data_IF_015608786773
#
_entry.id   IF_015608786773
#
_cell.length_a   1.000
_cell.length_b   1.000
_cell.length_c   1.000
_cell.angle_alpha   90.00
_cell.angle_beta   90.00
_cell.angle_gamma   90.00
#
_symmetry.space_group_name_H-M   'P 1'
#
loop_
_entity.id
_entity.type
_entity.pdbx_description
1 polymer ?
#
# COMPACT_ATOMS: atom_id res chain seq x y z
N UNK A 1 23.70 -19.98 11.69
CA UNK A 1 22.90 -19.61 12.11
C UNK A 1 22.74 -17.75 12.37
N UNK A 2 23.12 -17.21 11.89
CA UNK A 2 22.85 -15.94 12.37
C UNK A 2 21.05 -15.82 12.76
N UNK A 3 20.53 -16.17 13.59
CA UNK A 3 19.51 -15.38 14.04
C UNK A 3 19.30 -13.88 13.88
N UNK A 4 18.71 -13.01 13.12
CA UNK A 4 18.79 -11.28 13.32
C UNK A 4 17.62 -11.45 14.33
N UNK A 5 17.97 -10.71 15.50
CA UNK A 5 17.10 -10.14 16.43
C UNK A 5 16.36 -9.22 16.28
N UNK A 6 14.81 -9.71 15.85
CA UNK A 6 13.87 -8.88 14.96
C UNK A 6 13.36 -7.64 16.51
N UNK A 7 13.80 -6.49 16.25
CA UNK A 7 13.85 -5.82 17.29
C UNK A 7 11.81 -5.46 17.19
N UNK A 8 11.08 -5.09 18.11
CA UNK A 8 9.46 -4.89 18.12
C UNK A 8 10.04 -3.18 18.23
N UNK A 9 9.31 -2.82 17.02
CA UNK A 9 9.04 -1.52 16.55
C UNK A 9 7.66 -0.74 16.96
N UNK A 10 7.00 -1.49 17.17
CA UNK A 10 5.57 -1.56 17.48
C UNK A 10 4.44 -1.09 16.50
N UNK A 11 3.25 -0.30 16.55
CA UNK A 11 2.65 -0.34 15.78
C UNK A 11 3.01 1.01 14.82
N UNK A 12 3.54 0.54 12.98
CA UNK A 12 4.03 1.11 12.44
C UNK A 12 2.62 2.85 12.04
N UNK A 13 3.09 3.75 11.99
CA UNK A 13 2.21 4.55 11.71
C UNK A 13 2.58 5.37 10.16
N UNK A 14 3.85 4.93 9.58
CA UNK A 14 3.88 5.47 8.37
C UNK A 14 5.00 4.26 7.95
N UNK A 15 5.01 4.24 6.45
CA UNK A 15 5.56 3.51 5.28
C UNK A 15 5.56 3.95 3.77
N UNK A 16 6.78 4.22 3.36
CA UNK A 16 6.70 4.57 2.11
C UNK A 16 5.80 6.29 2.00
N UNK A 17 5.93 6.57 3.00
CA UNK A 17 5.40 8.10 2.88
C UNK A 17 3.77 8.05 2.83
N UNK A 18 3.55 6.52 3.12
CA UNK A 18 1.95 6.20 3.25
C UNK A 18 1.69 6.31 4.94
N UNK A 19 1.00 7.59 5.49
CA UNK A 19 0.24 7.35 6.60
C UNK A 19 -0.19 6.45 6.57
N UNK A 20 -0.14 5.51 8.09
CA UNK A 20 -0.86 3.95 8.60
C UNK A 20 -1.54 4.65 9.85
N UNK A 21 -3.22 4.50 9.63
CA UNK A 21 -3.94 4.94 10.79
C UNK A 21 -4.30 3.22 11.38
N UNK A 22 -4.59 2.75 12.46
CA UNK A 22 -5.35 1.31 13.09
C UNK A 22 -6.46 2.15 13.49
N UNK A 23 -7.55 1.10 12.93
CA UNK A 23 -9.09 1.50 13.23
C UNK A 23 -9.36 0.45 13.83
N UNK A 24 -10.71 0.31 14.58
CA UNK A 24 -11.00 -0.83 15.17
C UNK A 24 -11.40 -2.20 14.17
N UNK A 25 -11.64 -1.95 12.88
CA UNK A 25 -11.70 -3.19 11.60
C UNK A 25 -11.06 -3.00 10.91
N UNK A 26 -9.69 -2.57 11.29
CA UNK A 26 -8.74 -2.77 10.24
C UNK A 26 -8.20 -1.68 10.35
N UNK A 27 -7.20 -1.33 9.01
CA UNK A 27 -5.96 -0.14 8.94
C UNK A 27 -6.77 1.13 7.63
N UNK A 28 -6.41 1.84 8.48
CA UNK A 28 -6.74 2.87 6.99
C UNK A 28 -5.18 3.76 6.43
N UNK A 29 -5.35 3.73 5.29
CA UNK A 29 -3.80 4.36 4.76
C UNK A 29 -4.74 5.66 3.90
N UNK A 30 -3.43 6.38 4.14
CA UNK A 30 -3.64 7.92 3.52
C UNK A 30 -2.45 8.29 2.56
N UNK A 31 -2.26 9.01 2.37
CA UNK A 31 -1.01 9.73 1.41
C UNK A 31 -1.36 11.15 1.85
N UNK A 32 -2.27 11.94 2.07
CA UNK A 32 -3.19 13.40 2.46
C UNK A 32 -1.39 14.15 3.08
N UNK A 33 -0.75 13.70 3.16
CA UNK A 33 0.64 14.74 3.65
C UNK A 33 1.72 14.87 2.47
N UNK A 34 1.77 13.49 1.54
CA UNK A 34 2.49 13.39 0.45
C UNK A 34 1.94 14.29 -1.02
N UNK A 35 0.57 14.22 -0.60
CA UNK A 35 0.11 15.26 -2.07
C UNK A 35 -0.03 16.61 -1.38
N UNK A 36 -0.30 17.04 -0.23
CA UNK A 36 -0.27 18.69 0.63
C UNK A 36 1.29 18.80 -0.07
N UNK A 37 2.16 18.24 0.77
CA UNK A 37 3.92 18.43 0.34
C UNK A 37 3.97 18.38 -1.38
N UNK A 38 3.98 17.73 -2.17
CA UNK A 38 3.86 18.30 -3.32
C UNK A 38 3.05 19.04 -3.96
N UNK A 39 1.69 19.61 -3.73
CA UNK A 39 1.15 20.52 -4.39
C UNK A 39 2.29 21.80 -3.69
N UNK A 40 2.67 21.51 -2.44
CA UNK A 40 3.24 22.57 -1.54
C UNK A 40 4.52 22.99 -2.33
N UNK A 41 5.31 21.85 -3.08
CA UNK A 41 6.58 21.97 -3.69
C UNK A 41 6.40 22.51 -5.04
N UNK A 42 5.40 21.97 -5.59
CA UNK A 42 4.51 22.82 -7.03
C UNK A 42 4.13 24.25 -7.21
N UNK A 43 3.72 24.74 -5.93
CA UNK A 43 3.32 25.60 -6.04
C UNK A 43 2.09 25.90 -6.29
N UNK A 44 1.80 24.85 -6.03
CA UNK A 44 0.05 24.58 -6.58
C UNK A 44 -1.00 24.77 -5.55
N UNK A 45 -0.96 25.33 -4.06
CA UNK A 45 -1.60 25.45 -3.07
C UNK A 45 -2.82 26.85 -4.12
N UNK A 46 -3.89 26.11 -3.26
CA UNK A 46 -4.65 27.55 -3.98
C UNK A 46 -5.39 27.66 -4.90
N UNK A 47 -4.53 26.29 -6.53
CA UNK A 47 -4.74 26.63 -7.39
C UNK A 47 -6.10 26.34 -7.81
N UNK A 48 -6.77 26.95 -9.19
CA UNK A 48 -8.30 26.41 -9.14
C UNK A 48 -8.13 24.68 -9.27
N UNK A 49 -9.43 23.82 -9.02
CA UNK A 49 -9.11 22.21 -9.72
C UNK A 49 -9.66 22.15 -10.80
N UNK A 50 -8.53 21.85 -11.21
CA UNK A 50 -8.81 20.93 -12.68
C UNK A 50 -9.52 19.48 -12.20
N UNK A 51 -10.20 19.16 -13.09
CA UNK A 51 -10.63 17.76 -13.16
C UNK A 51 -9.65 16.63 -14.02
N UNK A 52 -8.48 16.54 -12.88
CA UNK A 52 -7.70 15.39 -12.81
C UNK A 52 -8.32 14.30 -12.77
N UNK A 53 -8.96 13.64 -14.03
CA UNK A 53 -9.64 11.86 -13.65
C UNK A 53 -8.35 11.14 -13.15
N UNK A 54 -8.12 11.32 -11.81
CA UNK A 54 -8.19 10.44 -11.02
C UNK A 54 -8.89 8.57 -11.07
N UNK A 55 -8.27 8.06 -11.62
CA UNK A 55 -8.73 6.50 -11.64
C UNK A 55 -9.10 5.63 -10.40
N UNK A 56 -10.04 5.89 -9.87
CA UNK A 56 -10.57 5.71 -8.91
C UNK A 56 -11.11 4.31 -9.00
N UNK A 57 -11.89 4.15 -10.42
CA UNK A 57 -12.73 2.83 -10.76
C UNK A 57 -11.51 1.68 -11.18
N UNK A 58 -9.97 1.83 -11.36
CA UNK A 58 -9.44 0.81 -11.74
C UNK A 58 -9.26 0.02 -9.96
N UNK A 59 -9.50 -1.59 -10.28
CA UNK A 59 -9.54 -2.52 -9.45
C UNK A 59 -7.93 -2.53 -8.93
N UNK A 60 -7.50 -2.35 -7.88
CA UNK A 60 -6.05 -2.13 -7.60
C UNK A 60 -6.08 -3.75 -7.10
N UNK A 61 -6.49 -4.77 -6.94
CA UNK A 61 -6.87 -6.28 -7.02
C UNK A 61 -6.49 -6.91 -8.63
N UNK A 62 -5.20 -7.45 -8.84
CA UNK A 62 -4.89 -7.68 -9.72
C UNK A 62 -5.02 -9.46 -8.78
N UNK A 63 -6.33 -9.76 -9.00
CA UNK A 63 -6.59 -11.39 -8.66
C UNK A 63 -5.71 -12.21 -9.61
N UNK A 64 -3.81 -12.07 -9.70
CA UNK A 64 -3.08 -13.30 -10.14
C UNK A 64 -2.94 -14.27 -9.30
N UNK A 65 -3.81 -14.66 -8.68
CA UNK A 65 -3.64 -16.51 -8.35
C UNK A 65 -4.28 -16.89 -9.63
N UNK A 66 -3.07 -17.22 -10.57
CA UNK A 66 -2.88 -18.12 -11.20
C UNK A 66 -2.51 -19.76 -10.01
N UNK A 67 -3.68 -19.87 -9.40
CA UNK A 67 -3.08 -20.81 -8.74
C UNK A 67 -2.10 -21.75 -8.88
N UNK A 68 -0.84 -21.81 -8.36
CA UNK A 68 -0.05 -22.55 -8.82
C UNK A 68 -0.31 -24.10 -8.68
N UNK A 69 -0.29 -24.49 -9.28
CA UNK A 69 -0.97 -26.25 -9.42
C UNK A 69 0.27 -26.88 -8.80
N UNK A 70 -0.18 -26.85 -7.33
CA UNK A 70 0.55 -28.16 -6.68
C UNK A 70 1.31 -29.78 -8.02
N UNK A 71 2.20 -29.43 -8.69
CA UNK A 71 2.21 -30.54 -8.94
C UNK A 71 3.24 -31.56 -7.93
N UNK A 72 2.22 -31.65 -6.88
CA UNK A 72 2.24 -33.22 -6.49
C UNK A 72 1.85 -34.41 -6.93
N UNK A 73 2.86 -34.82 -8.30
CA UNK A 73 2.79 -36.13 -8.52
C UNK A 73 2.91 -36.72 -7.67
N UNK A 74 1.80 -37.40 -6.76
CA UNK A 74 1.70 -38.79 -6.40
C UNK A 74 1.14 -39.14 -7.68
N UNK A 75 1.75 -40.09 -8.46
CA UNK A 75 1.71 -41.51 -8.53
C UNK A 75 2.81 -42.08 -9.29
N UNK A 76 3.19 -43.43 -9.09
CA UNK A 76 3.59 -44.12 -9.83
C UNK A 76 5.62 -44.66 -9.20
N UNK A 77 5.40 -46.09 -8.57
CA UNK A 77 6.44 -46.86 -8.75
C UNK A 77 7.19 -46.61 -7.00
#
# INVERSE_FOLDING_TARGET
MNTFATKDLGQPRYFLDIEIAHIKHGIFMSQKKYAYDLLQEAGLLGTKPVDTPLDFSSNLWKDDSDYLEDKTNTDDL
#
